data_IF_561644050965
#
_entry.id   IF_561644050965
#
_cell.length_a   1.000
_cell.length_b   1.000
_cell.length_c   1.000
_cell.angle_alpha   90.00
_cell.angle_beta   90.00
_cell.angle_gamma   90.00
#
_symmetry.space_group_name_H-M   'P 1'
#
loop_
_entity.id
_entity.type
_entity.pdbx_description
1 polymer ?
#
# COMPACT_ATOMS: atom_id res chain seq x y z
N UNK A 1 -16.18 -1.77 -5.71
CA UNK A 1 -15.87 -1.99 -4.55
C UNK A 1 -14.68 -3.12 -4.36
N UNK A 2 -15.36 -4.64 -4.98
CA UNK A 2 -14.53 -5.22 -4.93
C UNK A 2 -13.00 -5.16 -5.99
N UNK A 3 -13.36 -4.33 -7.01
CA UNK A 3 -12.46 -4.12 -8.33
C UNK A 3 -11.30 -3.44 -7.54
N UNK A 4 -11.90 -2.27 -6.62
CA UNK A 4 -11.17 -1.40 -6.05
C UNK A 4 -10.31 -2.14 -4.71
N UNK A 5 -10.65 -3.04 -4.19
CA UNK A 5 -9.78 -3.70 -3.56
C UNK A 5 -8.75 -4.84 -3.89
N UNK A 6 -9.05 -5.09 -5.38
CA UNK A 6 -7.87 -5.95 -6.53
C UNK A 6 -7.14 -5.08 -6.72
N UNK A 7 -7.08 -3.75 -6.70
CA UNK A 7 -6.34 -3.12 -7.32
C UNK A 7 -5.28 -2.62 -6.13
N UNK A 8 -6.18 -2.50 -4.90
CA UNK A 8 -5.15 -1.77 -3.80
C UNK A 8 -3.97 -3.46 -3.29
N UNK A 9 -4.81 -4.65 -3.98
CA UNK A 9 -3.96 -5.78 -3.81
C UNK A 9 -2.63 -6.05 -4.50
N UNK A 10 -2.90 -5.49 -5.26
CA UNK A 10 -2.25 -5.79 -6.78
C UNK A 10 -1.27 -4.62 -6.18
N UNK A 11 -1.13 -3.68 -6.56
CA UNK A 11 -0.51 -2.77 -6.19
C UNK A 11 0.65 -2.58 -5.02
N UNK A 12 0.02 -3.21 -3.83
CA UNK A 12 0.75 -3.11 -2.72
C UNK A 12 2.01 -4.47 -2.93
N UNK A 13 1.26 -5.49 -3.38
CA UNK A 13 2.30 -6.27 -3.92
C UNK A 13 3.60 -6.24 -4.67
N UNK A 14 2.60 -5.47 -5.87
CA UNK A 14 3.99 -4.93 -6.80
C UNK A 14 4.81 -4.12 -6.13
N UNK A 15 4.72 -2.80 -5.24
CA UNK A 15 5.05 -2.30 -4.41
C UNK A 15 6.18 -3.04 -3.49
N UNK A 16 5.58 -4.11 -3.02
CA UNK A 16 6.74 -4.85 -1.60
C UNK A 16 7.44 -6.09 -3.12
N UNK A 17 7.16 -6.37 -3.57
CA UNK A 17 7.64 -7.39 -4.44
C UNK A 17 8.79 -6.49 -5.57
N UNK A 18 8.37 -5.33 -6.06
CA UNK A 18 9.33 -5.08 -7.16
C UNK A 18 10.47 -4.18 -5.49
N UNK A 19 10.17 -3.77 -4.65
CA UNK A 19 10.90 -3.29 -3.63
C UNK A 19 11.73 -4.46 -2.90
N UNK A 20 11.24 -5.43 -2.89
CA UNK A 20 12.30 -6.39 -2.22
C UNK A 20 13.22 -7.04 -3.33
N UNK A 21 12.93 -6.86 -4.35
CA UNK A 21 13.98 -7.05 -5.53
C UNK A 21 14.93 -5.85 -5.79
N UNK A 22 14.62 -5.31 -5.50
CA UNK A 22 16.05 -3.88 -5.70
C UNK A 22 16.64 -4.29 -3.90
N UNK A 23 15.83 -4.45 -3.02
CA UNK A 23 16.62 -4.56 -2.07
C UNK A 23 17.38 -6.15 -1.90
N UNK A 24 17.13 -6.66 -2.89
CA UNK A 24 18.06 -8.13 -2.53
C UNK A 24 19.21 -8.01 -3.51
N UNK A 25 19.52 -6.87 -4.58
CA UNK A 25 20.33 -6.42 -5.40
C UNK A 25 21.31 -5.67 -4.42
N UNK A 26 20.84 -4.63 -3.88
CA UNK A 26 21.18 -3.57 -2.87
C UNK A 26 22.47 -3.97 -2.08
N UNK A 27 21.53 -5.07 -0.88
CA UNK A 27 21.95 -5.56 -0.26
C UNK A 27 22.35 -6.90 0.13
N UNK A 28 22.04 -7.91 -0.53
CA UNK A 28 22.18 -9.00 -0.74
C UNK A 28 23.35 -9.62 -2.19
N UNK A 29 23.70 -8.51 -2.58
CA UNK A 29 25.05 -8.99 -4.16
C UNK A 29 23.83 -9.83 -4.58
N UNK A 30 22.87 -9.80 -5.11
CA UNK A 30 22.33 -10.06 -6.14
C UNK A 30 22.43 -9.69 -7.60
N UNK A 31 22.18 -10.66 -8.76
CA UNK A 31 22.41 -10.23 -10.05
C UNK A 31 21.61 -8.79 -10.04
N UNK A 32 22.37 -8.20 -11.54
CA UNK A 32 21.89 -6.74 -12.06
C UNK A 32 19.89 -7.35 -12.42
N UNK A 33 19.69 -8.46 -12.51
CA UNK A 33 18.88 -8.78 -13.31
C UNK A 33 17.79 -8.31 -12.27
N UNK A 34 17.61 -8.52 -10.79
CA UNK A 34 17.15 -8.32 -9.76
C UNK A 34 16.57 -6.95 -9.61
N UNK A 35 17.58 -5.91 -10.30
CA UNK A 35 17.50 -4.67 -9.65
C UNK A 35 16.65 -3.92 -11.23
N UNK A 36 16.93 -4.47 -12.24
CA UNK A 36 16.22 -4.55 -13.86
C UNK A 36 14.34 -4.69 -12.98
N UNK A 37 14.40 -5.75 -13.10
CA UNK A 37 13.21 -6.46 -12.61
C UNK A 37 12.12 -5.52 -11.25
N UNK A 38 13.01 -5.65 -10.38
CA UNK A 38 12.56 -4.73 -9.49
C UNK A 38 11.78 -3.27 -10.01
N UNK A 39 12.89 -2.69 -10.21
CA UNK A 39 12.93 -1.06 -10.98
C UNK A 39 11.30 -1.60 -12.14
N UNK A 40 11.35 -2.46 -13.28
CA UNK A 40 9.95 -2.15 -13.90
C UNK A 40 8.85 -2.99 -12.94
N UNK A 41 9.08 -3.94 -12.23
CA UNK A 41 7.70 -3.43 -11.30
C UNK A 41 7.36 -2.88 -10.60
N UNK A 42 8.14 -1.78 -10.11
CA UNK A 42 8.29 -0.67 -9.42
C UNK A 42 7.29 0.85 -10.35
N UNK A 43 7.37 0.20 -11.53
CA UNK A 43 7.18 1.26 -12.28
C UNK A 43 5.31 0.86 -12.53
N UNK A 44 5.40 -0.22 -12.65
CA UNK A 44 3.85 -1.06 -13.02
C UNK A 44 3.56 -0.29 -11.75
N UNK A 45 3.37 -0.46 -10.73
CA UNK A 45 2.99 -0.28 -9.54
C UNK A 45 2.61 0.86 -9.31
N UNK A 46 3.22 1.98 -9.84
CA UNK A 46 2.92 3.51 -10.11
C UNK A 46 1.83 3.57 -11.25
N UNK A 47 1.71 2.89 -11.86
CA UNK A 47 0.47 2.83 -13.33
C UNK A 47 -0.77 2.30 -12.38
N UNK A 48 -0.80 1.27 -11.53
CA UNK A 48 -1.63 0.46 -11.24
C UNK A 48 -3.30 1.44 -10.28
N UNK A 49 -2.44 2.31 -9.49
CA UNK A 49 -3.23 3.24 -8.91
C UNK A 49 -4.27 3.86 -9.52
N UNK A 50 -4.23 4.41 -11.05
CA UNK A 50 -4.80 5.09 -12.16
C UNK A 50 -5.98 4.48 -12.53
N UNK A 51 -6.11 3.02 -11.87
CA UNK A 51 -7.20 2.86 -12.70
C UNK A 51 -8.03 2.79 -11.11
N UNK A 52 -7.64 3.26 -10.32
CA UNK A 52 -8.75 3.33 -9.03
C UNK A 52 -10.24 4.09 -9.60
N UNK A 53 -11.14 3.89 -9.01
CA UNK A 53 -12.41 4.97 -9.70
C UNK A 53 -12.44 6.21 -8.88
N UNK A 54 -11.35 6.16 -7.53
CA UNK A 54 -11.59 7.21 -6.90
C UNK A 54 -10.97 8.48 -7.37
N UNK A 55 -11.54 9.53 -7.55
CA UNK A 55 -10.76 10.87 -8.58
C UNK A 55 -9.96 11.38 -7.48
N UNK A 56 -9.16 11.06 -6.50
CA UNK A 56 -8.64 12.14 -5.66
C UNK A 56 -7.22 11.17 -5.44
N UNK A 57 -6.14 11.74 -6.01
CA UNK A 57 -4.78 10.88 -5.78
C UNK A 57 -4.41 10.90 -4.70
N UNK A 58 -4.52 11.87 -3.66
CA UNK A 58 -4.43 11.65 -2.34
C UNK A 58 -4.95 11.08 -1.25
N UNK A 59 -6.34 10.34 -1.35
CA UNK A 59 -6.99 9.52 -0.81
C UNK A 59 -6.54 8.10 -1.00
N UNK A 60 -6.39 8.00 -2.97
CA UNK A 60 -5.94 6.69 -3.28
C UNK A 60 -4.52 6.27 -2.39
N UNK A 61 -3.95 7.19 -2.68
CA UNK A 61 -2.49 6.72 -1.60
C UNK A 61 -2.39 6.43 -0.18
N UNK A 62 -3.09 7.27 0.46
CA UNK A 62 -3.41 7.22 1.91
C UNK A 62 -4.28 6.06 2.19
N UNK A 63 -5.31 5.56 1.23
CA UNK A 63 -5.86 3.93 1.43
C UNK A 63 -4.60 2.38 1.19
N UNK A 64 -3.81 2.95 0.39
CA UNK A 64 -3.07 2.12 0.08
C UNK A 64 -1.76 2.33 1.05
N UNK A 65 -1.72 2.86 1.81
CA UNK A 65 -0.41 2.85 2.91
C UNK A 65 -1.02 1.84 4.03
N UNK A 66 -2.24 1.67 4.11
CA UNK A 66 -2.67 0.72 5.22
C UNK A 66 -2.91 -0.69 4.64
N UNK A 67 -2.76 -0.77 3.60
CA UNK A 67 -2.95 -2.32 2.69
C UNK A 67 -1.50 -2.39 2.76
N UNK A 68 -0.68 -1.17 2.28
CA UNK A 68 1.02 -1.92 2.44
C UNK A 68 1.48 -2.07 3.95
N UNK A 69 0.95 -1.60 4.58
CA UNK A 69 1.37 -1.89 6.32
C UNK A 69 1.10 -3.19 6.58
N UNK A 70 -0.19 -3.71 6.13
CA UNK A 70 -0.61 -5.01 6.46
C UNK A 70 0.45 -6.00 5.32
N UNK A 71 0.71 -5.87 4.17
CA UNK A 71 1.15 -7.08 3.51
C UNK A 71 2.85 -6.88 3.50
N UNK A 72 3.16 -5.91 3.78
CA UNK A 72 4.80 -5.63 4.43
C UNK A 72 4.84 -6.54 5.78
N UNK A 73 3.69 -6.85 6.41
CA UNK A 73 4.17 -7.44 7.99
C UNK A 73 3.36 -9.02 7.48
N UNK A 74 2.71 -9.37 6.53
CA UNK A 74 2.42 -10.35 5.94
C UNK A 74 3.81 -10.88 5.14
N UNK A 75 4.42 -10.22 4.36
CA UNK A 75 5.21 -10.47 3.45
C UNK A 75 6.99 -10.69 4.60
N UNK A 76 6.95 -10.00 5.53
CA UNK A 76 7.94 -10.53 6.24
C UNK A 76 7.59 -11.67 7.29
N UNK A 77 6.52 -11.91 7.35
CA UNK A 77 6.31 -13.19 7.99
C UNK A 77 6.46 -14.89 7.16
N UNK A 78 6.29 -14.70 5.60
CA UNK A 78 6.15 -15.41 4.98
C UNK A 78 7.28 -15.83 4.05
N UNK A 79 8.15 -14.39 3.56
CA UNK A 79 9.03 -14.82 3.07
C UNK A 79 10.55 -14.79 3.64
N UNK A 80 10.36 -13.19 4.56
CA UNK A 80 11.60 -13.16 5.36
C UNK A 80 11.77 -14.12 7.44
N UNK A 81 10.38 -14.99 7.27
CA UNK A 81 10.39 -15.84 8.45
C UNK A 81 10.41 -15.12 9.76
N UNK A 82 9.66 -13.53 9.43
CA UNK A 82 9.25 -13.22 11.48
C UNK A 82 8.49 -12.63 11.14
N UNK A 83 8.21 -13.71 12.16
CA UNK A 83 6.59 -13.65 13.11
C UNK A 83 6.06 -12.41 12.96
N UNK A 84 4.74 -12.26 13.14
CA UNK A 84 4.46 -10.90 13.31
C UNK A 84 4.15 -10.92 15.32
N UNK A 85 4.59 -10.14 15.76
CA UNK A 85 4.40 -10.09 17.11
C UNK A 85 3.44 -9.16 17.54
N UNK A 86 2.91 -8.72 18.66
CA UNK A 86 1.39 -8.06 19.20
C UNK A 86 2.24 -6.87 18.84
N UNK A 87 3.04 -6.03 19.09
CA UNK A 87 2.84 -4.24 18.70
C UNK A 87 2.85 -4.34 17.20
N UNK A 88 3.29 -5.57 16.21
CA UNK A 88 3.05 -5.10 14.53
C UNK A 88 1.53 -5.27 14.54
N UNK A 89 0.58 -6.15 15.14
CA UNK A 89 -0.62 -6.47 15.01
C UNK A 89 -1.19 -4.98 15.58
N UNK A 90 -0.93 -4.50 16.76
CA UNK A 90 -1.42 -3.61 17.10
C UNK A 90 -1.38 -1.94 15.89
N UNK A 91 -0.13 -2.09 15.95
CA UNK A 91 0.00 -1.06 15.16
C UNK A 91 -0.50 -1.15 13.47
N UNK A 92 -0.78 -2.66 12.97
CA UNK A 92 -1.45 -2.71 11.87
C UNK A 92 -2.82 -2.22 12.12
N UNK A 93 -3.42 -2.37 13.26
CA UNK A 93 -5.17 -2.35 13.50
C UNK A 93 -5.23 -0.78 13.51
N UNK A 94 -4.25 0.16 14.44
CA UNK A 94 -4.39 1.45 14.37
C UNK A 94 -4.30 2.08 12.81
N UNK A 95 -3.48 1.50 12.09
CA UNK A 95 -3.02 2.04 11.23
C UNK A 95 -4.59 2.10 9.91
N UNK A 96 -5.03 0.79 10.35
CA UNK A 96 -6.11 -0.10 9.14
C UNK A 96 -7.31 1.44 9.70
N UNK A 97 -7.13 1.47 11.36
CA UNK A 97 -8.72 2.76 11.65
C UNK A 97 -8.25 4.18 10.91
N UNK A 98 -7.11 4.57 11.08
CA UNK A 98 -7.22 5.37 10.40
C UNK A 98 -7.28 5.94 9.02
N UNK A 99 -7.61 4.77 8.45
CA UNK A 99 -7.16 4.80 6.87
C UNK A 99 -9.17 4.32 6.79
N UNK A 100 -9.68 4.11 7.84
CA UNK A 100 -11.40 3.71 7.55
C UNK A 100 -11.85 5.04 7.67
N UNK A 101 -11.13 5.98 8.53
CA UNK A 101 -11.49 7.65 9.06
C UNK A 101 -11.11 8.67 7.55
N UNK A 102 -10.18 8.29 6.68
CA UNK A 102 -9.96 9.16 6.03
C UNK A 102 -11.04 8.85 4.63
N UNK A 103 -10.88 7.41 4.20
CA UNK A 103 -11.82 6.71 3.66
C UNK A 103 -13.45 7.28 3.71
N UNK A 104 -14.03 6.57 4.80
CA UNK A 104 -15.24 6.91 5.07
C UNK A 104 -15.96 7.68 5.58
N UNK A 105 -15.39 8.38 6.56
CA UNK A 105 -15.53 9.82 7.56
C UNK A 105 -15.22 11.12 6.29
N UNK A 106 -14.33 10.99 5.56
CA UNK A 106 -14.48 11.90 4.82
C UNK A 106 -15.37 12.18 3.57
N UNK A 107 -15.73 10.81 3.43
CA UNK A 107 -17.06 10.55 2.30
C UNK A 107 -18.13 10.93 2.66
N UNK A 108 -18.53 10.73 4.27
CA UNK A 108 -19.45 11.33 4.78
C UNK A 108 -19.94 12.53 4.51
N UNK A 109 -18.72 13.03 5.45
CA UNK A 109 -18.81 14.79 5.40
C UNK A 109 -18.32 15.42 3.59
N UNK A 110 -17.78 15.11 3.09
CA UNK A 110 -18.20 15.57 1.40
C UNK A 110 -19.54 15.90 0.90
N UNK A 111 -20.53 14.82 1.77
CA UNK A 111 -21.91 15.45 1.07
C UNK A 111 -22.35 16.28 1.19
N UNK A 112 -21.36 17.29 2.50
CA UNK A 112 -22.09 18.43 3.03
C UNK A 112 -21.09 19.95 2.59
N UNK A 113 -21.62 20.99 1.85
CA UNK A 113 -21.29 21.85 1.72
C UNK A 113 -19.93 22.64 2.00
N UNK A 114 -20.24 22.13 3.04
CA UNK A 114 -19.67 23.60 4.19
C UNK A 114 -18.47 22.67 4.75
N UNK A 115 -17.95 21.90 4.52
CA UNK A 115 -17.42 20.71 5.25
C UNK A 115 -15.61 20.93 4.18
N UNK A 116 -15.87 21.97 3.72
CA UNK A 116 -14.53 21.70 2.74
C UNK A 116 -13.33 21.95 3.29
N UNK A 117 -13.28 22.71 4.15
CA UNK A 117 -12.59 23.11 5.03
C UNK A 117 -11.35 21.96 5.43
N UNK A 118 -10.71 22.43 5.53
CA UNK A 118 -10.44 20.94 6.70
C UNK A 118 -8.78 21.40 6.47
N UNK A 119 -8.06 22.29 6.40
CA UNK A 119 -7.13 22.19 6.66
C UNK A 119 -6.34 21.69 6.66
#
# INVERSE_FOLDING_TARGET
>A
MLLSILFFILAGLAEIGGGYLVWLYMRDDKGPIYLIAGAFILFLYGIIPTFQPEASFGKVYAAYGAVFIALSILWGWLVDGLRPDMYDIIGSLVCLVGVYIIMYLSLIHISEPTRRVVI
#
